data_IF_395521572845
#
_entry.id   IF_395521572845
#
_cell.length_a   1.000
_cell.length_b   1.000
_cell.length_c   1.000
_cell.angle_alpha   90.00
_cell.angle_beta   90.00
_cell.angle_gamma   90.00
#
_symmetry.space_group_name_H-M   'P 1'
#
loop_
_entity.id
_entity.type
_entity.pdbx_description
1 polymer ?
#
# COMPACT_ATOMS: atom_id res chain seq x y z
N UNK A 1 -21.28 -23.16 1.83
CA UNK A 1 -22.72 -24.10 2.42
C UNK A 1 -22.70 -25.39 1.69
N UNK A 2 -21.46 -25.72 0.89
CA UNK A 2 -21.60 -27.25 0.70
C UNK A 2 -21.00 -28.02 2.03
N UNK A 3 -20.36 -27.63 3.00
CA UNK A 3 -19.55 -28.23 4.42
C UNK A 3 -20.54 -28.51 5.08
N UNK A 4 -21.68 -27.44 5.39
CA UNK A 4 -22.40 -27.20 6.68
C UNK A 4 -23.80 -28.48 6.37
N UNK A 5 -23.94 -28.77 4.92
CA UNK A 5 -24.96 -29.72 4.29
C UNK A 5 -24.45 -30.96 4.26
N UNK A 6 -23.12 -31.19 3.66
CA UNK A 6 -22.21 -32.44 3.63
C UNK A 6 -21.68 -33.16 4.86
N UNK A 7 -21.81 -32.13 5.73
CA UNK A 7 -20.93 -32.66 6.97
C UNK A 7 -22.04 -32.85 8.17
N UNK A 8 -23.22 -32.09 8.08
CA UNK A 8 -24.43 -32.08 8.74
C UNK A 8 -23.62 -31.25 10.46
N UNK A 9 -22.96 -30.12 9.58
CA UNK A 9 -22.49 -29.22 10.78
C UNK A 9 -21.71 -29.86 11.50
N UNK A 10 -21.16 -31.21 11.15
CA UNK A 10 -19.97 -31.59 12.30
C UNK A 10 -18.58 -31.42 11.53
N UNK A 11 -17.86 -30.44 12.09
CA UNK A 11 -16.68 -30.05 11.08
C UNK A 11 -15.55 -31.46 11.03
N UNK A 12 -15.30 -32.59 11.81
CA UNK A 12 -15.23 -33.86 12.07
C UNK A 12 -15.07 -34.86 10.89
N UNK A 13 -16.51 -34.47 10.15
CA UNK A 13 -16.50 -35.10 9.10
C UNK A 13 -16.40 -34.58 7.44
N UNK A 14 -15.47 -33.20 7.49
CA UNK A 14 -14.80 -32.41 6.29
C UNK A 14 -13.93 -33.52 5.78
N UNK A 15 -14.08 -33.67 4.79
CA UNK A 15 -13.53 -34.84 4.06
C UNK A 15 -11.35 -34.55 3.73
N UNK A 16 -11.41 -33.66 4.41
CA UNK A 16 -10.00 -32.81 3.78
C UNK A 16 -9.09 -32.49 5.37
N UNK A 17 -9.76 -32.96 6.27
CA UNK A 17 -9.06 -32.57 7.90
C UNK A 17 -8.72 -33.44 8.87
N UNK A 18 -8.49 -34.85 7.75
CA UNK A 18 -8.23 -35.96 8.96
C UNK A 18 -7.20 -36.01 10.02
N UNK A 19 -8.53 -36.39 11.21
CA UNK A 19 -7.27 -36.27 12.21
C UNK A 19 -6.88 -37.58 12.53
N UNK A 20 -5.97 -38.19 11.73
CA UNK A 20 -5.36 -39.77 11.93
C UNK A 20 -4.32 -40.24 12.71
N UNK A 21 -3.49 -38.92 12.96
CA UNK A 21 -2.62 -39.35 13.85
C UNK A 21 -1.98 -38.37 15.26
N UNK A 22 -1.97 -38.94 16.18
CA UNK A 22 -1.41 -38.65 17.69
C UNK A 22 -0.63 -37.67 17.73
N UNK A 23 0.20 -37.52 16.55
CA UNK A 23 1.24 -36.12 16.84
C UNK A 23 0.41 -34.67 16.17
N UNK A 24 -0.90 -34.90 15.65
CA UNK A 24 -1.46 -33.72 15.50
C UNK A 24 -2.74 -33.41 16.19
N UNK A 25 -2.73 -33.90 17.43
CA UNK A 25 -4.01 -33.76 17.93
C UNK A 25 -3.61 -32.94 18.89
N UNK A 26 -2.58 -32.76 19.60
CA UNK A 26 -2.56 -31.54 20.46
C UNK A 26 -1.40 -30.79 20.14
N UNK A 27 -1.37 -29.58 20.62
CA UNK A 27 -0.89 -28.13 19.44
C UNK A 27 0.19 -27.66 21.26
N UNK A 28 0.91 -26.80 21.15
CA UNK A 28 1.50 -26.40 22.23
C UNK A 28 1.02 -25.51 23.22
N UNK A 29 1.11 -25.63 24.49
CA UNK A 29 0.40 -24.60 25.32
C UNK A 29 1.54 -23.58 25.60
N UNK A 30 1.47 -22.34 25.34
CA UNK A 30 2.15 -21.34 25.89
C UNK A 30 1.54 -20.57 26.64
N UNK A 31 1.77 -19.84 28.17
CA UNK A 31 1.40 -19.33 28.76
C UNK A 31 1.74 -17.81 28.85
N UNK A 32 2.64 -17.80 28.02
CA UNK A 32 3.31 -16.72 27.86
C UNK A 32 2.92 -15.51 26.63
N UNK A 33 2.77 -16.46 25.53
CA UNK A 33 1.99 -16.13 24.61
C UNK A 33 0.73 -15.54 24.88
N UNK A 34 0.13 -16.61 25.25
CA UNK A 34 -1.50 -16.67 25.27
C UNK A 34 -1.93 -14.93 26.13
N UNK A 35 -1.50 -15.08 27.18
CA UNK A 35 -1.36 -14.18 28.00
C UNK A 35 -0.67 -12.94 27.41
N UNK A 36 0.39 -12.47 26.88
CA UNK A 36 0.14 -11.51 26.21
C UNK A 36 -0.74 -11.12 25.14
N UNK A 37 -1.22 -11.97 24.17
CA UNK A 37 -2.09 -11.74 23.07
C UNK A 37 -3.53 -11.47 23.72
N UNK A 38 -4.07 -12.01 25.52
CA UNK A 38 -4.86 -11.63 25.82
C UNK A 38 -4.95 -9.78 26.28
N UNK A 39 -3.74 -9.49 26.63
CA UNK A 39 -3.48 -8.46 27.63
C UNK A 39 -3.48 -7.40 26.42
N UNK A 40 -2.61 -7.74 25.19
CA UNK A 40 -2.96 -6.42 24.08
C UNK A 40 -4.05 -6.48 23.10
N UNK A 41 -4.80 -7.74 23.11
CA UNK A 41 -5.76 -7.86 21.95
C UNK A 41 -7.01 -6.53 23.02
N UNK A 42 -6.49 -6.73 24.89
CA UNK A 42 -8.08 -6.33 25.66
C UNK A 42 -7.74 -4.83 25.62
N UNK A 43 -6.68 -4.10 25.49
CA UNK A 43 -5.96 -3.00 25.55
C UNK A 43 -6.42 -2.39 24.41
N UNK A 44 -6.32 -2.88 23.15
CA UNK A 44 -6.49 -2.39 21.87
C UNK A 44 -8.06 -2.46 21.19
N UNK A 45 -8.59 -3.36 21.98
CA UNK A 45 -9.77 -3.46 21.65
C UNK A 45 -10.59 -2.47 22.90
N UNK A 46 -10.33 -2.01 23.56
CA UNK A 46 -10.63 -0.71 24.46
C UNK A 46 -10.65 0.65 23.67
N UNK A 47 -9.35 0.65 23.16
CA UNK A 47 -8.98 1.85 22.38
C UNK A 47 -9.55 1.92 21.34
N UNK A 48 -10.15 1.34 20.43
CA UNK A 48 -11.35 0.90 19.21
C UNK A 48 -12.67 1.56 19.58
N UNK A 49 -13.13 0.91 20.74
CA UNK A 49 -14.61 1.21 21.58
C UNK A 49 -14.68 3.30 22.04
N UNK A 50 -13.19 3.39 22.39
CA UNK A 50 -13.38 4.69 22.65
C UNK A 50 -13.49 5.54 20.91
N UNK A 51 -12.28 5.37 20.44
CA UNK A 51 -12.38 5.85 18.84
C UNK A 51 -14.13 5.81 18.40
N UNK A 52 -14.52 4.28 18.53
CA UNK A 52 -15.99 4.37 17.46
C UNK A 52 -16.99 5.25 18.51
N UNK A 53 -16.72 5.45 20.03
CA UNK A 53 -17.92 6.24 20.90
C UNK A 53 -17.76 7.59 20.50
N UNK A 54 -16.47 8.25 20.07
CA UNK A 54 -16.28 9.58 19.64
C UNK A 54 -16.67 9.71 18.52
N UNK A 55 -16.91 8.81 17.25
CA UNK A 55 -17.60 8.64 16.08
C UNK A 55 -18.59 8.78 15.62
N UNK A 56 -19.22 8.09 17.00
CA UNK A 56 -20.99 8.13 17.30
C UNK A 56 -21.56 9.68 17.13
N UNK A 57 -21.28 10.42 17.68
CA UNK A 57 -21.64 11.49 17.53
C UNK A 57 -21.85 12.35 16.59
N UNK A 58 -23.63 12.55 16.44
CA UNK A 58 -24.46 13.28 15.49
C UNK A 58 -23.78 14.20 14.37
N UNK A 59 -22.38 14.78 14.69
CA UNK A 59 -21.87 15.83 14.41
C UNK A 59 -20.94 14.96 12.84
N UNK A 60 -20.12 14.09 13.41
CA UNK A 60 -19.34 12.96 12.60
C UNK A 60 -20.30 11.92 11.48
N UNK A 61 -21.38 11.55 11.69
CA UNK A 61 -22.34 10.51 11.86
C UNK A 61 -22.97 11.45 10.19
N UNK A 62 -23.03 12.38 9.92
CA UNK A 62 -23.44 13.32 9.09
C UNK A 62 -22.56 13.26 7.68
N UNK A 63 -21.10 12.68 7.93
CA UNK A 63 -19.94 12.60 6.90
C UNK A 63 -20.16 11.35 6.42
N UNK A 64 -20.09 11.19 4.92
CA UNK A 64 -19.82 9.84 4.66
C UNK A 64 -18.58 9.08 5.06
N UNK A 65 -17.22 9.55 4.75
CA UNK A 65 -16.25 9.17 5.73
C UNK A 65 -16.15 8.06 6.69
N UNK A 66 -16.95 9.05 7.50
CA UNK A 66 -16.59 8.84 9.26
C UNK A 66 -17.48 7.27 9.04
N UNK A 67 -18.83 7.26 8.49
CA UNK A 67 -19.51 6.46 8.23
C UNK A 67 -19.10 4.58 7.78
N UNK A 68 -18.21 4.87 6.98
CA UNK A 68 -17.45 3.95 6.66
C UNK A 68 -16.20 4.15 7.38
N UNK A 69 -15.71 4.55 8.03
CA UNK A 69 -14.81 4.47 8.64
C UNK A 69 -15.24 3.48 10.49
N UNK A 70 -16.38 4.00 10.69
CA UNK A 70 -17.34 3.22 11.50
C UNK A 70 -17.42 1.61 11.45
N UNK A 71 -18.10 1.84 10.54
CA UNK A 71 -18.21 -0.02 9.92
C UNK A 71 -16.68 -0.42 9.83
N UNK A 72 -15.33 -0.14 9.30
CA UNK A 72 -14.52 -0.47 9.39
C UNK A 72 -13.67 -0.80 10.96
N UNK A 73 -14.09 0.26 11.55
CA UNK A 73 -14.05 0.02 13.67
C UNK A 73 -14.98 -1.44 13.91
N UNK A 74 -15.77 -1.57 13.51
CA UNK A 74 -16.76 -2.76 13.45
C UNK A 74 -15.57 -4.06 13.18
N UNK A 75 -15.40 -4.37 12.03
CA UNK A 75 -14.63 -5.10 11.47
C UNK A 75 -13.29 -5.27 12.32
N UNK A 76 -12.50 -4.28 12.22
CA UNK A 76 -11.06 -4.79 13.24
C UNK A 76 -11.58 -5.04 14.52
N UNK A 77 -12.42 -4.80 15.20
CA UNK A 77 -12.83 -4.89 16.78
C UNK A 77 -13.09 -6.17 16.86
N UNK A 78 -14.40 -6.89 15.58
CA UNK A 78 -14.78 -8.58 15.44
C UNK A 78 -13.56 -9.13 15.33
N UNK A 79 -12.44 -8.85 14.17
CA UNK A 79 -11.13 -9.26 14.10
C UNK A 79 -10.23 -9.71 14.97
N UNK A 80 -9.69 -8.50 16.05
CA UNK A 80 -8.99 -8.26 17.09
C UNK A 80 -9.87 -9.66 18.48
N UNK A 81 -10.79 -9.22 18.11
CA UNK A 81 -11.92 -10.61 18.97
C UNK A 81 -11.23 -11.90 18.88
N UNK A 82 -11.38 -12.31 17.31
CA UNK A 82 -10.94 -13.51 17.01
C UNK A 82 -9.09 -13.91 17.29
N UNK A 83 -8.85 -12.88 15.99
CA UNK A 83 -7.08 -13.38 16.02
C UNK A 83 -5.98 -13.02 17.23
N UNK A 84 -6.78 -12.01 18.48
CA UNK A 84 -6.00 -12.05 19.66
C UNK A 84 -6.64 -12.26 20.80
N UNK A 85 -7.67 -12.02 21.27
CA UNK A 85 -8.74 -12.71 22.49
C UNK A 85 -8.65 -14.34 22.33
N UNK A 86 -9.20 -15.13 21.25
CA UNK A 86 -9.98 -15.98 21.25
C UNK A 86 -8.39 -16.69 20.63
N UNK A 87 -7.49 -16.59 19.71
CA UNK A 87 -6.29 -17.06 19.59
C UNK A 87 -5.44 -17.22 20.77
N UNK A 88 -5.49 -16.15 21.95
CA UNK A 88 -4.69 -15.72 22.95
C UNK A 88 -5.37 -16.82 23.90
N UNK A 89 -6.25 -17.52 24.23
CA UNK A 89 -7.29 -18.74 24.70
C UNK A 89 -6.86 -19.55 24.19
N UNK A 90 -6.89 -19.78 22.34
CA UNK A 90 -6.36 -21.11 22.38
C UNK A 90 -4.64 -21.71 22.39
N UNK A 91 -4.07 -20.66 22.47
CA UNK A 91 -2.50 -20.95 22.87
C UNK A 91 -2.53 -21.13 24.32
N UNK A 92 -3.82 -20.72 25.38
CA UNK A 92 -3.29 -21.11 26.81
C UNK A 92 -3.93 -22.85 26.89
N UNK A 93 -4.27 -23.17 26.19
CA UNK A 93 -5.31 -24.33 26.15
C UNK A 93 -4.60 -25.35 25.01
N UNK A 94 -3.70 -25.23 24.45
CA UNK A 94 -3.06 -25.63 23.61
C UNK A 94 -3.77 -26.08 21.80
N UNK A 95 -4.61 -25.32 21.68
CA UNK A 95 -5.91 -25.95 20.99
C UNK A 95 -5.23 -25.96 19.46
N UNK A 96 -5.86 -26.89 19.04
CA UNK A 96 -5.60 -27.57 17.52
C UNK A 96 -6.97 -27.99 16.75
N UNK A 97 -7.11 -27.96 15.33
CA UNK A 97 -8.33 -28.32 14.63
C UNK A 97 -8.30 -29.41 15.15
N UNK A 98 -7.69 -30.49 15.51
CA UNK A 98 -8.01 -31.95 15.74
C UNK A 98 -8.94 -31.90 17.34
N UNK A 99 -8.66 -31.15 18.62
CA UNK A 99 -9.23 -30.77 19.15
C UNK A 99 -10.20 -29.96 19.39
N UNK A 100 -10.45 -29.04 18.93
CA UNK A 100 -11.79 -28.17 18.74
C UNK A 100 -12.39 -28.10 17.42
N UNK A 101 -12.62 -28.53 16.66
CA UNK A 101 -12.79 -29.00 15.17
C UNK A 101 -13.61 -27.32 15.05
N UNK A 102 -14.89 -28.23 15.97
CA UNK A 102 -16.12 -27.18 14.75
C UNK A 102 -15.83 -25.68 15.67
N UNK A 103 -15.38 -25.35 16.71
CA UNK A 103 -14.95 -24.05 17.06
C UNK A 103 -13.72 -23.25 16.23
N UNK A 104 -12.69 -24.02 15.99
CA UNK A 104 -11.80 -23.63 15.12
C UNK A 104 -12.39 -23.54 13.77
N UNK A 105 -13.05 -24.59 13.03
CA UNK A 105 -13.52 -24.32 11.58
C UNK A 105 -14.08 -22.93 11.67
N UNK A 106 -15.62 -22.75 12.41
CA UNK A 106 -16.22 -21.75 12.47
C UNK A 106 -15.62 -20.14 12.55
N UNK A 107 -14.48 -20.16 13.79
CA UNK A 107 -13.90 -18.66 13.90
C UNK A 107 -12.79 -18.54 12.89
N UNK A 108 -12.40 -19.95 12.47
CA UNK A 108 -11.30 -19.29 11.46
C UNK A 108 -12.02 -19.14 9.62
N UNK A 109 -13.29 -19.46 9.94
CA UNK A 109 -13.98 -18.95 8.38
C UNK A 109 -14.80 -17.36 8.90
N UNK A 110 -15.03 -16.93 9.99
CA UNK A 110 -15.14 -15.89 10.40
C UNK A 110 -14.00 -14.57 10.39
N UNK A 111 -12.78 -15.10 11.01
CA UNK A 111 -11.41 -14.70 10.59
C UNK A 111 -11.19 -14.09 9.67
N UNK A 112 -11.35 -14.99 8.76
CA UNK A 112 -11.21 -15.09 7.13
C UNK A 112 -11.98 -13.90 6.16
N UNK A 113 -13.61 -14.44 6.44
CA UNK A 113 -14.22 -13.50 6.46
C UNK A 113 -14.24 -11.81 6.78
N UNK A 114 -14.12 -11.88 8.12
CA UNK A 114 -13.34 -10.45 8.70
C UNK A 114 -12.25 -9.75 8.04
N UNK A 115 -11.71 -10.07 7.46
CA UNK A 115 -10.10 -9.83 7.16
C UNK A 115 -10.45 -9.47 5.42
N UNK A 116 -11.35 -10.37 4.74
CA UNK A 116 -11.78 -9.88 3.72
C UNK A 116 -12.26 -8.69 3.69
N UNK A 117 -13.53 -8.48 4.53
CA UNK A 117 -14.62 -7.59 4.26
C UNK A 117 -13.66 -6.39 5.12
N UNK A 118 -12.75 -6.21 6.40
CA UNK A 118 -11.62 -5.17 6.07
C UNK A 118 -10.83 -4.60 5.35
N UNK A 119 -10.72 -5.21 4.28
CA UNK A 119 -9.73 -4.95 2.91
C UNK A 119 -10.72 -4.21 2.13
N UNK A 120 -12.22 -5.03 1.89
CA UNK A 120 -13.15 -4.33 0.87
C UNK A 120 -13.57 -2.90 1.69
N UNK A 121 -13.50 -2.91 2.53
CA UNK A 121 -14.35 -1.40 3.11
C UNK A 121 -13.25 -0.77 3.78
N UNK A 122 -11.88 -0.77 3.54
CA UNK A 122 -10.59 -0.30 3.22
C UNK A 122 -10.74 0.46 1.87
N UNK A 123 -11.10 -0.45 0.55
CA UNK A 123 -10.86 0.08 -0.60
C UNK A 123 -11.93 1.24 -0.93
N UNK A 124 -13.20 0.78 -0.28
CA UNK A 124 -14.59 2.36 -0.31
C UNK A 124 -13.90 3.06 -0.11
N UNK A 125 -13.37 3.03 1.32
CA UNK A 125 -12.76 4.52 2.02
C UNK A 125 -11.62 5.33 0.80
N UNK A 126 -10.77 4.35 0.11
CA UNK A 126 -9.58 4.81 -0.80
C UNK A 126 -10.20 5.17 -1.92
N UNK A 127 -11.65 4.64 -2.68
CA UNK A 127 -12.62 5.16 -3.40
C UNK A 127 -13.19 6.68 -3.15
N UNK A 128 -13.79 6.62 -1.88
CA UNK A 128 -14.63 7.55 -1.21
C UNK A 128 -13.54 9.09 -0.93
N UNK A 129 -12.43 8.84 -0.41
CA UNK A 129 -11.63 9.68 -0.28
C UNK A 129 -10.90 10.40 -2.12
N UNK A 130 -10.95 9.28 -2.79
CA UNK A 130 -10.24 9.91 -4.17
C UNK A 130 -11.57 10.45 -4.95
N UNK A 131 -12.39 10.18 -4.96
CA UNK A 131 -13.90 11.04 -5.52
C UNK A 131 -14.06 12.26 -4.86
N UNK A 132 -13.85 12.72 -3.39
CA UNK A 132 -14.00 13.44 -3.04
C UNK A 132 -13.08 14.65 -3.76
N UNK A 133 -11.87 14.32 -3.85
CA UNK A 133 -10.65 15.09 -4.54
C UNK A 133 -10.62 15.21 -6.10
N UNK A 134 -11.30 14.42 -6.87
CA UNK A 134 -11.49 14.21 -8.32
C UNK A 134 -12.66 14.35 -8.98
N UNK A 135 -13.73 14.43 -8.07
CA UNK A 135 -15.26 14.36 -8.55
C UNK A 135 -16.39 14.08 -7.59
N UNK A 136 -16.46 15.31 -7.30
CA UNK A 136 -17.45 15.52 -5.91
C UNK A 136 -18.88 15.45 -6.30
N UNK A 137 -19.55 15.38 -7.74
CA UNK A 137 -20.53 15.20 -7.87
C UNK A 137 -21.07 13.69 -7.92
N UNK A 138 -19.73 12.71 -8.45
CA UNK A 138 -20.28 11.22 -8.51
C UNK A 138 -20.07 10.91 -6.90
N UNK A 139 -18.99 11.67 -6.09
CA UNK A 139 -19.15 11.76 -4.25
C UNK A 139 -20.50 11.73 -3.89
N UNK A 140 -21.23 12.77 -4.35
CA UNK A 140 -22.47 13.21 -3.91
C UNK A 140 -23.35 11.69 -4.19
N UNK A 141 -23.17 11.53 -5.40
CA UNK A 141 -24.65 10.83 -5.91
C UNK A 141 -24.12 9.55 -5.07
N UNK A 142 -22.65 8.65 -4.89
CA UNK A 142 -22.98 7.64 -4.34
C UNK A 142 -23.05 7.44 -3.00
N UNK A 143 -22.16 8.63 -2.29
CA UNK A 143 -21.66 8.10 -0.51
C UNK A 143 -22.39 9.17 0.22
N UNK A 144 -23.48 10.40 -0.99
CA UNK A 144 -24.45 10.80 -0.33
C UNK A 144 -25.45 10.42 1.09
N UNK A 145 -25.58 11.30 1.98
CA UNK A 145 -26.56 10.59 2.95
C UNK A 145 -26.57 9.40 3.55
N UNK A 146 -27.88 8.51 2.96
CA UNK A 146 -27.92 7.11 3.62
C UNK A 146 -27.36 6.16 2.32
N UNK A 147 -27.04 6.86 1.35
CA UNK A 147 -26.56 5.85 0.19
C UNK A 147 -25.52 5.06 0.59
N UNK A 148 -24.71 5.92 1.16
CA UNK A 148 -23.46 5.56 2.03
C UNK A 148 -23.18 3.72 2.41
N UNK A 149 -24.42 4.06 3.37
CA UNK A 149 -24.82 2.45 3.57
C UNK A 149 -25.31 1.49 3.08
N UNK A 150 -25.84 1.65 1.59
CA UNK A 150 -26.21 0.99 0.35
C UNK A 150 -24.69 0.76 0.06
N UNK A 151 -23.74 1.28 -0.17
CA UNK A 151 -22.81 0.88 -0.41
C UNK A 151 -21.56 -0.27 0.30
N UNK A 152 -22.05 0.01 1.43
CA UNK A 152 -21.27 -0.56 2.61
C UNK A 152 -21.99 -1.61 2.56
N UNK A 153 -23.33 -2.21 2.57
CA UNK A 153 -23.78 -3.80 1.95
C UNK A 153 -22.40 -4.45 1.28
N UNK A 154 -22.16 -3.70 0.32
CA UNK A 154 -20.93 -4.95 -0.37
C UNK A 154 -19.84 -5.17 0.30
N UNK A 155 -19.26 -4.76 1.14
CA UNK A 155 -17.95 -5.39 1.71
C UNK A 155 -19.09 -6.37 2.96
N UNK A 156 -20.04 -5.60 3.22
CA UNK A 156 -21.01 -6.69 4.10
C UNK A 156 -21.33 -8.61 3.05
N UNK A 157 -21.63 -8.20 2.21
CA UNK A 157 -21.78 -9.18 1.50
C UNK A 157 -21.32 -9.94 0.93
N UNK A 158 -19.80 -9.73 0.62
CA UNK A 158 -18.31 -9.82 0.35
C UNK A 158 -17.92 -10.94 1.53
N UNK A 159 -17.93 -10.09 2.89
CA UNK A 159 -17.49 -10.91 3.34
C UNK A 159 -18.00 -12.38 4.11
N UNK A 160 -19.58 -11.95 4.10
CA UNK A 160 -20.31 -13.02 4.11
C UNK A 160 -20.11 -14.16 3.10
N UNK A 161 -20.03 -13.83 1.82
CA UNK A 161 -19.36 -14.97 0.63
C UNK A 161 -18.58 -15.68 1.28
N UNK A 162 -17.09 -14.83 2.03
CA UNK A 162 -16.07 -16.03 1.78
C UNK A 162 -16.11 -16.43 3.38
N UNK A 163 -17.35 -16.27 4.36
CA UNK A 163 -17.32 -17.27 5.61
C UNK A 163 -17.71 -18.05 5.22
N UNK A 164 -18.75 -18.34 4.06
CA UNK A 164 -19.74 -19.87 3.20
C UNK A 164 -19.18 -20.27 2.51
N UNK A 165 -18.68 -19.70 1.66
CA UNK A 165 -17.94 -20.61 0.50
C UNK A 165 -16.64 -21.10 0.45
N UNK A 166 -16.09 -20.03 1.24
CA UNK A 166 -14.10 -20.37 0.80
C UNK A 166 -13.58 -20.96 1.86
N UNK A 167 -12.76 -22.34 1.68
CA UNK A 167 -12.11 -22.97 2.77
C UNK A 167 -11.30 -21.99 4.32
N UNK A 168 -11.92 -22.34 5.36
CA UNK A 168 -11.31 -21.90 6.17
C UNK A 168 -10.34 -21.46 6.98
N UNK A 169 -8.94 -20.50 7.33
CA UNK A 169 -8.08 -20.82 8.08
C UNK A 169 -8.13 -21.79 9.41
N UNK A 170 -7.42 -22.35 9.70
CA UNK A 170 -7.65 -23.17 10.80
C UNK A 170 -6.17 -22.82 12.11
N UNK A 171 -6.89 -22.49 13.21
CA UNK A 171 -5.63 -22.28 14.25
C UNK A 171 -4.74 -23.60 14.74
N UNK A 172 -3.45 -23.35 14.81
CA UNK A 172 -2.67 -24.36 15.47
C UNK A 172 -2.11 -23.47 16.26
N UNK A 173 -2.15 -24.06 17.50
CA UNK A 173 -1.01 -23.60 18.89
C UNK A 173 0.36 -23.78 18.73
N UNK A 174 0.72 -25.07 17.85
CA UNK A 174 2.11 -25.53 17.60
C UNK A 174 3.09 -23.77 16.82
N UNK A 175 2.28 -23.16 15.95
CA UNK A 175 2.89 -22.64 15.21
C UNK A 175 2.48 -20.98 15.84
N UNK A 176 1.10 -20.90 16.73
CA UNK A 176 0.69 -19.68 17.39
C UNK A 176 -0.05 -18.85 16.37
N UNK A 177 -0.39 -19.24 14.89
CA UNK A 177 -1.15 -19.15 13.95
C UNK A 177 -2.05 -19.11 13.28
N UNK A 178 -2.73 -18.69 12.59
CA UNK A 178 -3.81 -19.40 11.50
C UNK A 178 -3.58 -19.90 10.35
N UNK A 179 -3.94 -20.85 9.83
CA UNK A 179 -3.57 -21.32 8.70
C UNK A 179 -3.77 -22.14 7.93
N UNK A 180 -4.20 -21.79 6.34
CA UNK A 180 -4.64 -22.86 5.39
C UNK A 180 -4.78 -23.85 4.98
N UNK A 181 -4.09 -24.90 5.58
CA UNK A 181 -3.20 -25.88 5.78
C UNK A 181 -2.18 -26.47 7.01
N UNK A 182 -3.22 -26.48 8.40
CA UNK A 182 -2.41 -26.85 9.45
C UNK A 182 -1.67 -28.24 10.04
N UNK A 183 -2.13 -28.74 8.60
CA UNK A 183 -1.55 -30.53 8.73
C UNK A 183 -0.11 -30.69 8.16
N UNK A 184 0.00 -30.14 6.79
CA UNK A 184 0.55 -30.09 6.46
C UNK A 184 2.63 -29.95 6.85
N UNK A 185 3.44 -30.61 7.14
CA UNK A 185 4.96 -30.51 8.07
C UNK A 185 5.85 -29.65 6.47
N UNK A 186 5.14 -29.72 5.37
CA UNK A 186 5.93 -29.74 4.31
C UNK A 186 5.74 -27.58 3.72
N UNK A 187 6.66 -26.85 4.14
CA UNK A 187 7.15 -25.61 4.19
C UNK A 187 5.90 -24.70 3.11
N UNK A 188 4.98 -24.06 3.22
CA UNK A 188 5.89 -22.10 3.83
C UNK A 188 5.17 -21.69 4.50
N UNK A 189 4.81 -21.96 5.72
CA UNK A 189 4.83 -21.24 7.06
C UNK A 189 5.58 -19.44 6.87
N UNK A 190 6.87 -19.66 6.41
CA UNK A 190 7.81 -18.84 6.63
C UNK A 190 7.52 -17.77 5.55
N UNK A 191 6.87 -18.23 4.25
CA UNK A 191 6.81 -17.24 3.36
C UNK A 191 5.58 -16.65 3.50
N UNK A 192 4.34 -17.00 3.61
CA UNK A 192 2.91 -16.30 4.40
C UNK A 192 3.51 -15.49 5.50
N UNK A 193 4.39 -15.86 6.60
CA UNK A 193 4.57 -15.04 7.92
C UNK A 193 5.65 -13.70 7.56
N UNK A 194 6.57 -13.85 6.34
CA UNK A 194 7.43 -12.88 6.09
C UNK A 194 5.95 -11.94 4.81
N UNK A 195 5.05 -12.30 4.22
CA UNK A 195 4.05 -11.84 3.26
C UNK A 195 3.46 -11.19 4.53
N UNK A 196 2.76 -11.46 4.84
CA UNK A 196 1.97 -10.65 6.16
C UNK A 196 2.87 -9.64 6.68
N UNK A 197 3.68 -10.39 7.30
CA UNK A 197 4.55 -9.05 8.40
C UNK A 197 5.15 -8.17 7.42
N UNK A 198 5.38 -8.31 5.96
CA UNK A 198 5.57 -7.46 5.06
C UNK A 198 4.80 -6.11 4.71
N UNK A 199 3.43 -7.05 4.12
CA UNK A 199 2.25 -6.11 4.08
C UNK A 199 1.74 -4.83 5.81
N UNK A 200 1.96 -5.63 6.52
CA UNK A 200 2.23 -5.06 8.05
C UNK A 200 3.08 -3.70 8.10
N UNK A 201 4.01 -4.13 8.23
CA UNK A 201 5.31 -2.90 8.09
C UNK A 201 5.68 -2.21 7.00
N UNK A 202 4.83 -2.53 5.62
CA UNK A 202 4.67 -1.45 4.80
C UNK A 202 3.55 -0.34 5.42
N UNK A 203 2.30 -0.91 6.02
CA UNK A 203 1.05 -0.49 6.23
C UNK A 203 1.49 0.86 7.21
N UNK A 204 2.27 -0.11 8.05
CA UNK A 204 3.16 0.81 9.44
C UNK A 204 3.48 2.02 9.06
N UNK A 205 4.81 1.93 7.47
CA UNK A 205 5.93 2.74 7.17
C UNK A 205 4.73 3.57 6.47
N UNK A 206 3.85 3.17 5.98
CA UNK A 206 3.23 4.55 5.23
C UNK A 206 2.18 5.47 6.03
N UNK A 207 1.62 4.91 7.38
CA UNK A 207 0.91 5.43 8.17
C UNK A 207 1.48 6.93 8.87
N UNK A 208 2.94 5.95 9.53
CA UNK A 208 4.11 7.15 10.31
C UNK A 208 3.99 8.29 9.58
N UNK A 209 4.37 8.51 8.51
CA UNK A 209 4.72 10.23 7.80
C UNK A 209 3.37 10.72 8.18
N UNK A 210 1.77 10.42 7.77
CA UNK A 210 0.61 10.89 8.13
C UNK A 210 0.25 11.16 9.21
N UNK A 211 0.70 10.61 10.32
CA UNK A 211 0.65 10.78 11.78
C UNK A 211 1.60 11.71 12.27
N UNK A 212 2.87 12.03 11.39
CA UNK A 212 3.88 12.82 11.72
C UNK A 212 3.61 14.33 11.18
N UNK A 213 2.79 14.02 9.77
CA UNK A 213 2.66 15.70 9.37
C UNK A 213 1.24 16.00 10.06
N UNK A 214 0.47 15.26 10.70
CA UNK A 214 -0.58 16.19 11.85
C UNK A 214 -0.04 16.92 12.72
N UNK A 215 0.98 17.16 12.92
CA UNK A 215 2.13 17.30 14.54
C UNK A 215 2.75 18.35 14.04
N UNK A 216 3.83 18.20 12.80
CA UNK A 216 4.95 18.65 12.56
C UNK A 216 4.53 18.86 10.90
N UNK A 217 5.32 20.07 10.31
CA UNK A 217 5.71 20.37 9.31
C UNK A 217 6.19 19.81 8.48
N UNK A 218 6.21 19.25 7.35
CA UNK A 218 6.32 18.42 6.07
C UNK A 218 7.98 19.03 5.81
N UNK A 219 8.54 18.48 6.17
CA UNK A 219 10.34 18.36 5.35
C UNK A 219 10.25 18.86 4.22
N UNK A 220 10.86 20.04 3.39
CA UNK A 220 10.24 20.23 1.54
C UNK A 220 11.62 19.19 0.83
N UNK A 221 12.11 18.19 1.07
CA UNK A 221 12.17 17.33 0.74
C UNK A 221 11.36 16.05 0.29
N UNK A 222 9.59 15.86 1.12
CA UNK A 222 9.29 14.69 1.34
C UNK A 222 8.51 14.59 -0.12
N UNK A 223 7.74 15.66 -1.08
CA UNK A 223 7.64 15.56 -1.67
C UNK A 223 7.87 14.66 -3.04
N UNK A 224 9.31 15.56 -3.06
CA UNK A 224 10.05 15.26 -3.91
C UNK A 224 10.28 13.51 -3.71
N UNK A 225 10.27 12.95 -2.86
CA UNK A 225 10.79 12.03 -2.90
C UNK A 225 9.11 11.22 -3.44
N UNK A 226 7.77 11.14 -3.03
CA UNK A 226 6.70 10.73 -3.34
C UNK A 226 6.53 11.08 -5.27
N UNK A 227 7.81 12.04 -5.59
CA UNK A 227 7.41 12.21 -6.85
C UNK A 227 8.57 11.57 -7.35
N UNK A 228 9.61 11.01 -6.98
CA UNK A 228 10.71 9.87 -7.18
C UNK A 228 9.49 8.80 -7.19
N UNK A 229 9.07 8.37 -6.37
CA UNK A 229 8.45 7.10 -6.34
C UNK A 229 7.52 6.92 -7.33
N UNK A 230 6.45 8.27 -7.97
CA UNK A 230 5.73 8.40 -8.79
C UNK A 230 6.60 8.35 -10.08
N UNK A 231 7.62 8.93 -10.84
CA UNK A 231 8.25 8.93 -11.53
C UNK A 231 8.95 7.26 -12.00
N UNK A 232 9.07 6.35 -11.27
CA UNK A 232 9.63 5.20 -11.11
C UNK A 232 8.28 4.11 -11.60
N UNK A 233 8.23 4.34 -12.86
CA UNK A 233 7.26 3.45 -13.58
C UNK A 233 7.94 2.26 -13.73
N UNK A 234 6.76 0.81 -12.41
CA UNK A 234 6.82 -0.41 -12.70
C UNK A 234 6.39 -1.11 -13.80
N UNK A 235 7.20 -1.46 -14.52
CA UNK A 235 6.64 -2.42 -15.93
C UNK A 235 6.81 -3.91 -15.50
N UNK A 236 5.61 -4.82 -16.02
CA UNK A 236 5.02 -5.80 -15.80
C UNK A 236 4.44 -6.54 -16.87
N UNK A 237 5.71 -7.43 -17.89
CA UNK A 237 5.72 -7.70 -19.68
C UNK A 237 5.36 -8.79 -19.20
N UNK A 238 4.26 -9.06 -20.62
CA UNK A 238 3.60 -10.87 -20.95
C UNK A 238 4.45 -11.89 -20.67
N UNK A 239 4.40 -12.83 -20.03
CA UNK A 239 5.06 -14.14 -20.22
C UNK A 239 5.01 -14.54 -21.90
N UNK A 240 5.95 -14.97 -22.33
CA UNK A 240 6.31 -16.19 -23.14
C UNK A 240 5.29 -17.01 -23.86
N UNK A 241 4.38 -17.25 -22.98
CA UNK A 241 2.89 -17.74 -23.75
C UNK A 241 2.23 -16.54 -23.89
N UNK A 242 2.17 -15.28 -23.93
CA UNK A 242 1.33 -14.57 -24.47
C UNK A 242 0.95 -15.04 -26.14
N UNK A 243 -0.24 -14.39 -26.55
CA UNK A 243 -0.03 -13.93 -27.82
C UNK A 243 0.53 -13.34 -28.43
N UNK A 244 1.28 -12.95 -30.01
CA UNK A 244 2.17 -12.20 -30.80
C UNK A 244 1.85 -10.89 -30.38
N UNK A 245 -0.11 -10.84 -31.19
CA UNK A 245 -0.85 -9.44 -30.88
C UNK A 245 -0.62 -8.85 -29.50
N UNK A 246 -0.97 -9.32 -28.34
CA UNK A 246 -0.74 -8.96 -26.43
C UNK A 246 0.67 -8.75 -26.46
N UNK A 247 1.78 -9.27 -27.17
CA UNK A 247 3.14 -8.22 -27.08
C UNK A 247 3.17 -7.46 -27.49
N UNK A 248 2.76 -7.15 -28.83
CA UNK A 248 3.04 -6.26 -29.58
C UNK A 248 2.58 -4.87 -29.23
N UNK A 249 0.56 -5.11 -28.67
CA UNK A 249 0.24 -4.36 -27.59
C UNK A 249 0.61 -3.79 -26.97
N UNK A 250 1.28 -4.45 -26.30
CA UNK A 250 2.14 -3.93 -24.83
C UNK A 250 3.33 -3.15 -25.33
N UNK A 251 4.09 -4.02 -26.31
CA UNK A 251 5.47 -2.52 -26.24
C UNK A 251 5.04 -1.54 -26.95
N UNK A 252 3.90 -1.73 -27.84
CA UNK A 252 3.47 -0.42 -28.91
C UNK A 252 2.92 0.81 -27.50
N UNK A 253 2.18 0.53 -26.65
CA UNK A 253 1.93 1.25 -25.44
C UNK A 253 3.11 1.67 -24.85
N UNK A 254 3.79 1.11 -24.28
CA UNK A 254 4.96 1.19 -23.45
C UNK A 254 5.78 2.07 -24.03
N UNK A 255 6.45 1.83 -25.35
CA UNK A 255 6.77 2.76 -26.25
C UNK A 255 6.03 4.56 -26.62
N UNK A 256 4.91 4.55 -26.92
CA UNK A 256 3.62 5.48 -26.73
C UNK A 256 4.17 6.20 -25.48
N UNK A 257 3.89 5.30 -23.85
CA UNK A 257 3.71 6.34 -22.99
C UNK A 257 5.17 7.03 -22.93
N UNK A 258 6.63 6.28 -23.18
CA UNK A 258 7.52 6.60 -22.59
C UNK A 258 7.50 8.45 -24.18
N UNK A 259 7.03 8.22 -24.96
CA UNK A 259 7.30 9.52 -25.77
C UNK A 259 6.55 10.32 -25.42
N UNK A 260 5.75 10.17 -24.88
CA UNK A 260 4.62 11.12 -23.94
C UNK A 260 5.16 11.78 -23.17
N UNK A 261 6.65 11.86 -22.43
CA UNK A 261 7.10 12.23 -21.37
C UNK A 261 8.14 12.94 -21.99
N UNK A 262 8.31 14.30 -21.70
CA UNK A 262 8.94 15.31 -22.41
C UNK A 262 11.04 15.00 -22.33
N UNK A 263 11.57 15.37 -23.61
CA UNK A 263 12.44 14.69 -23.60
C UNK A 263 14.00 15.14 -22.97
N UNK A 264 13.26 16.08 -22.31
CA UNK A 264 14.28 17.08 -21.25
C UNK A 264 13.91 16.26 -19.46
N UNK A 265 13.47 15.27 -19.02
CA UNK A 265 12.89 14.80 -18.18
C UNK A 265 13.86 13.32 -18.31
N UNK A 266 14.25 13.04 -17.04
CA UNK A 266 14.69 11.98 -16.83
C UNK A 266 13.98 10.44 -16.51
N UNK A 267 13.72 10.09 -17.77
CA UNK A 267 13.19 8.49 -17.75
C UNK A 267 14.08 7.02 -17.08
N UNK A 268 13.38 7.22 -16.17
CA UNK A 268 13.65 5.80 -15.84
C UNK A 268 12.70 4.80 -15.60
N UNK A 269 12.74 3.68 -16.57
CA UNK A 269 11.89 2.48 -16.75
C UNK A 269 12.34 1.34 -15.55
N UNK A 270 11.83 0.68 -15.01
CA UNK A 270 12.05 -0.25 -14.44
C UNK A 270 10.82 -1.59 -14.66
N UNK A 271 10.98 -2.66 -14.16
CA UNK A 271 10.32 -3.64 -14.89
C UNK A 271 10.72 -5.37 -14.85
N UNK A 272 9.86 -6.18 -14.62
CA UNK A 272 10.08 -7.60 -15.57
C UNK A 272 9.75 -7.08 -16.62
N UNK A 273 10.36 -7.27 -18.32
CA UNK A 273 9.67 -7.32 -19.44
C UNK A 273 9.90 -9.09 -19.94
N UNK A 274 10.20 -9.76 -19.53
CA UNK A 274 10.28 -11.44 -19.72
C UNK A 274 10.61 -11.10 -21.66
N UNK A 275 11.36 -10.71 -22.00
CA UNK A 275 11.78 -10.72 -23.35
C UNK A 275 13.15 -11.24 -23.34
N UNK A 276 12.96 -11.89 -24.57
CA UNK A 276 13.86 -12.97 -24.69
C UNK A 276 14.62 -12.94 -26.76
N UNK A 277 15.55 -12.46 -26.90
CA UNK A 277 15.99 -11.84 -28.30
C UNK A 277 16.41 -13.00 -28.90
N UNK A 278 17.03 -12.99 -29.98
CA UNK A 278 17.58 -13.70 -31.57
C UNK A 278 19.14 -13.06 -31.98
N UNK A 279 20.17 -13.57 -32.06
CA UNK A 279 21.28 -13.36 -32.88
C UNK A 279 21.40 -12.12 -33.72
N UNK A 280 20.39 -11.64 -34.41
CA UNK A 280 20.66 -10.76 -35.52
C UNK A 280 20.71 -9.28 -34.72
N UNK A 281 21.73 -8.43 -35.33
CA UNK A 281 21.56 -7.11 -34.97
C UNK A 281 22.03 -6.33 -35.78
N UNK A 282 21.29 -6.28 -37.27
CA UNK A 282 21.46 -5.18 -38.30
C UNK A 282 20.31 -4.27 -38.22
N UNK A 283 20.53 -3.19 -38.17
CA UNK A 283 19.41 -1.86 -37.70
C UNK A 283 18.83 -1.40 -36.20
N UNK A 284 19.97 -2.57 -35.59
CA UNK A 284 19.65 -1.82 -34.15
C UNK A 284 20.48 -1.34 -33.02
N UNK A 285 22.16 -1.20 -33.65
CA UNK A 285 23.03 -0.80 -33.18
C UNK A 285 23.42 0.39 -32.72
N UNK A 286 22.44 1.11 -33.05
CA UNK A 286 22.15 2.50 -31.71
C UNK A 286 21.35 2.43 -30.28
N UNK A 287 21.00 1.05 -30.59
CA UNK A 287 19.73 1.36 -29.58
C UNK A 287 20.38 -0.16 -28.18
N UNK A 288 21.75 -0.99 -28.59
CA UNK A 288 22.62 -1.87 -28.29
C UNK A 288 24.00 -1.47 -27.70
N UNK A 289 24.24 -1.89 -26.06
CA UNK A 289 25.92 -1.61 -26.12
C UNK A 289 26.73 -2.82 -26.64
N UNK A 290 27.80 -2.79 -26.85
CA UNK A 290 29.07 -3.30 -27.51
C UNK A 290 29.34 -4.73 -26.19
N UNK A 291 28.68 -4.67 -25.58
CA UNK A 291 29.31 -5.45 -24.33
C UNK A 291 28.39 -6.79 -23.77
N UNK A 292 27.36 -6.89 -24.72
CA UNK A 292 26.06 -8.18 -24.89
C UNK A 292 26.71 -9.51 -24.62
N UNK A 293 26.02 -10.31 -23.85
CA UNK A 293 26.88 -11.43 -23.97
C UNK A 293 26.19 -12.67 -25.59
N UNK A 294 26.92 -13.04 -26.03
CA UNK A 294 26.71 -13.99 -27.21
C UNK A 294 25.93 -15.14 -26.95
N UNK A 295 25.10 -15.72 -27.77
CA UNK A 295 24.69 -17.22 -27.53
C UNK A 295 23.08 -16.55 -28.23
N UNK A 296 22.33 -15.96 -27.38
CA UNK A 296 20.85 -16.03 -28.10
C UNK A 296 21.00 -14.10 -27.18
N UNK A 297 20.91 -12.97 -28.13
CA UNK A 297 20.73 -11.67 -27.27
C UNK A 297 19.55 -11.42 -27.00
N UNK A 298 19.33 -11.40 -25.77
CA UNK A 298 17.99 -10.97 -24.96
C UNK A 298 18.58 -9.38 -24.82
N UNK A 299 17.27 -8.69 -25.09
CA UNK A 299 17.12 -6.90 -24.88
C UNK A 299 16.99 -6.54 -23.28
N UNK A 300 17.74 -5.88 -23.42
CA UNK A 300 17.26 -4.63 -22.11
C UNK A 300 18.19 -4.44 -21.32
N UNK A 301 18.62 -3.00 -21.00
CA UNK A 301 19.28 -2.24 -20.11
C UNK A 301 20.65 -2.33 -19.38
N UNK A 302 21.10 -3.73 -19.33
CA UNK A 302 22.47 -3.57 -18.50
C UNK A 302 23.59 -4.07 -19.33
N UNK A 303 23.49 -4.23 -21.01
CA UNK A 303 24.54 -4.40 -21.78
C UNK A 303 25.62 -3.30 -21.96
N UNK A 304 25.88 -2.17 -22.13
CA UNK A 304 26.46 -1.37 -22.07
C UNK A 304 27.98 -1.28 -21.74
N UNK A 305 27.97 -1.83 -20.22
CA UNK A 305 29.17 -2.13 -19.81
C UNK A 305 29.34 -3.37 -19.76
N UNK A 306 30.89 -3.98 -19.50
CA UNK A 306 30.87 -5.21 -19.63
C UNK A 306 31.35 -5.67 -18.21
N UNK A 307 30.38 -6.70 -17.53
CA UNK A 307 30.29 -7.65 -16.50
C UNK A 307 30.23 -9.20 -16.59
N UNK A 308 31.41 -9.60 -15.75
CA UNK A 308 31.52 -10.90 -15.48
C UNK A 308 29.93 -11.43 -15.89
N UNK A 309 29.44 -12.85 -16.14
CA UNK A 309 28.37 -13.72 -16.76
C UNK A 309 27.42 -13.73 -15.33
N UNK A 310 28.17 -13.85 -14.46
CA UNK A 310 27.97 -13.97 -13.01
C UNK A 310 26.71 -12.31 -12.18
N UNK A 311 27.28 -11.52 -12.58
CA UNK A 311 26.56 -10.06 -12.66
C UNK A 311 25.66 -9.44 -13.66
N UNK A 312 25.03 -10.45 -14.70
CA UNK A 312 24.25 -10.32 -15.80
C UNK A 312 23.01 -11.08 -15.18
N UNK A 313 23.23 -12.15 -14.61
CA UNK A 313 21.90 -12.91 -14.71
C UNK A 313 20.94 -12.80 -13.29
N UNK A 314 20.00 -12.26 -13.78
CA UNK A 314 18.80 -11.88 -12.55
C UNK A 314 18.24 -12.46 -12.40
N UNK A 315 17.48 -13.78 -12.54
CA UNK A 315 16.62 -14.69 -12.55
C UNK A 315 17.16 -16.25 -12.32
N UNK A 316 16.98 -17.04 -11.79
CA UNK A 316 17.06 -18.52 -11.58
C UNK A 316 16.24 -19.08 -11.50
N UNK A 317 15.75 -20.68 -12.11
CA UNK A 317 14.79 -21.24 -11.96
C UNK A 317 14.61 -22.22 -10.50
N UNK A 318 13.41 -22.41 -10.50
CA UNK A 318 13.35 -23.20 -8.93
C UNK A 318 13.56 -24.48 -8.63
N UNK A 319 13.91 -25.25 -9.77
CA UNK A 319 15.10 -26.25 -9.74
C UNK A 319 16.48 -26.14 -10.15
N UNK A 320 16.94 -24.82 -9.82
CA UNK A 320 18.29 -24.19 -10.14
C UNK A 320 18.88 -24.66 -11.20
N UNK A 321 18.22 -25.27 -12.56
CA UNK A 321 18.71 -25.67 -13.55
C UNK A 321 19.60 -24.89 -14.54
N UNK A 322 18.10 -23.51 -14.93
CA UNK A 322 18.14 -22.48 -15.84
C UNK A 322 18.57 -20.96 -14.57
N UNK A 323 19.23 -20.19 -15.84
CA UNK A 323 19.35 -18.99 -15.53
C UNK A 323 18.93 -17.84 -16.22
N UNK A 324 18.16 -16.59 -16.55
CA UNK A 324 17.94 -15.95 -17.42
C UNK A 324 18.06 -14.44 -17.10
N UNK A 325 17.95 -13.63 -17.98
CA UNK A 325 18.04 -12.14 -17.88
C UNK A 325 16.55 -11.41 -18.05
N UNK A 326 15.96 -11.41 -17.37
CA UNK A 326 14.79 -11.14 -17.37
C UNK A 326 14.39 -9.54 -16.35
N UNK A 327 14.80 -9.41 -15.39
CA UNK A 327 14.61 -7.83 -14.74
C UNK A 327 15.82 -6.70 -15.65
N UNK A 328 15.32 -5.81 -16.28
CA UNK A 328 16.11 -4.54 -16.81
C UNK A 328 15.38 -3.24 -16.28
N UNK A 329 17.00 -2.27 -16.40
CA UNK A 329 16.44 -1.51 -15.73
C UNK A 329 17.28 0.16 -17.35
N UNK A 330 15.82 0.51 -17.47
CA UNK A 330 16.24 1.76 -18.61
C UNK A 330 16.46 3.21 -17.92
N UNK A 331 17.53 3.93 -18.55
CA UNK A 331 17.08 5.07 -18.46
C UNK A 331 17.55 6.22 -19.32
N UNK A 332 17.51 7.05 -19.70
CA UNK A 332 17.15 7.70 -20.72
C UNK A 332 18.93 8.13 -20.88
N UNK A 333 20.01 7.68 -20.54
CA UNK A 333 21.38 7.97 -20.65
C UNK A 333 22.16 6.85 -20.23
N UNK A 334 23.47 6.33 -20.59
CA UNK A 334 24.25 5.08 -20.47
C UNK A 334 24.32 5.54 -19.05
N UNK A 335 24.15 4.11 -18.21
CA UNK A 335 24.28 4.33 -16.67
C UNK A 335 24.94 2.32 -16.27
N UNK A 336 25.35 2.23 -15.22
CA UNK A 336 25.89 1.06 -15.32
C UNK A 336 24.66 0.62 -14.48
N UNK A 337 24.24 -0.98 -14.61
CA UNK A 337 23.27 -1.59 -14.09
C UNK A 337 24.13 -3.40 -13.55
N UNK A 338 23.38 -3.81 -12.73
CA UNK A 338 24.29 -5.08 -12.68
C UNK A 338 23.30 -5.72 -11.32
N UNK A 339 23.53 -7.31 -11.64
CA UNK A 339 22.72 -8.20 -10.51
C UNK A 339 23.67 -8.09 -9.51
N UNK A 340 23.55 -8.52 -8.22
CA UNK A 340 23.83 -8.51 -6.65
C UNK A 340 22.97 -9.85 -6.14
N UNK A 341 24.10 -10.80 -6.52
CA UNK A 341 23.96 -12.46 -5.60
C UNK A 341 24.15 -12.24 -4.29
N UNK A 342 24.68 -11.30 -3.44
CA UNK A 342 24.97 -11.25 -2.20
C UNK A 342 24.17 -10.59 -1.83
N UNK A 343 22.80 -10.50 -1.78
CA UNK A 343 21.70 -9.93 -1.17
C UNK A 343 20.61 -10.81 -1.77
N UNK A 344 20.57 -12.09 -1.11
CA UNK A 344 19.74 -12.83 -1.98
C UNK A 344 18.63 -13.39 -0.23
N UNK A 345 17.91 -13.11 -1.09
CA UNK A 345 16.27 -13.08 0.31
C UNK A 345 15.24 -14.39 -0.32
N UNK A 346 16.35 -15.15 -0.72
CA UNK A 346 15.71 -16.77 -0.74
C UNK A 346 14.58 -16.52 -2.06
N UNK A 347 14.35 -15.19 -3.22
CA UNK A 347 14.09 -15.23 -4.16
C UNK A 347 14.30 -15.97 -5.35
N UNK A 348 13.93 -16.49 -6.42
CA UNK A 348 14.26 -16.74 -7.41
C UNK A 348 14.85 -15.76 -8.46
N UNK A 349 14.68 -14.44 -7.65
CA UNK A 349 15.21 -13.22 -8.86
C UNK A 349 16.46 -12.88 -8.10
N UNK A 350 17.31 -12.40 -8.60
CA UNK A 350 18.62 -11.55 -7.80
C UNK A 350 18.52 -9.92 -8.15
N UNK A 351 18.63 -9.09 -6.76
CA UNK A 351 18.84 -7.69 -6.71
C UNK A 351 19.22 -7.22 -8.15
N UNK A 352 18.94 -6.42 -8.82
CA UNK A 352 19.43 -5.65 -9.80
C UNK A 352 19.66 -4.26 -9.32
N UNK A 353 20.60 -3.64 -8.95
CA UNK A 353 21.07 -2.35 -8.90
C UNK A 353 22.08 -1.60 -10.00
N UNK A 354 21.23 -0.31 -10.55
CA UNK A 354 21.77 0.61 -11.20
C UNK A 354 22.23 1.64 -10.86
N UNK A 355 23.50 2.94 -10.96
CA UNK A 355 23.78 3.61 -10.14
C UNK A 355 23.95 5.20 -10.74
N UNK A 356 23.60 6.34 -10.37
CA UNK A 356 22.64 7.00 -11.43
C UNK A 356 23.29 8.47 -10.67
N UNK A 357 24.00 9.12 -11.59
CA UNK A 357 24.25 10.35 -11.37
C UNK A 357 23.68 11.72 -11.83
N UNK A 358 22.95 12.30 -10.36
CA UNK A 358 22.40 13.61 -11.08
C UNK A 358 22.74 14.68 -11.13
N UNK A 359 22.86 15.71 -12.04
CA UNK A 359 23.13 17.11 -11.77
C UNK A 359 21.63 18.07 -11.46
N UNK A 360 21.65 17.60 -10.29
CA UNK A 360 19.90 18.87 -9.68
C UNK A 360 20.61 20.36 -10.22
N UNK A 361 19.27 21.10 -10.81
CA UNK A 361 19.38 22.42 -10.96
C UNK A 361 19.22 22.89 -9.42
N UNK A 362 20.52 24.00 -9.23
CA UNK A 362 19.94 24.69 -7.87
C UNK A 362 18.84 25.62 -8.03
N UNK A 363 17.13 25.49 -7.12
CA UNK A 363 16.14 26.45 -7.44
C UNK A 363 17.43 27.29 -6.23
N UNK A 364 17.13 28.79 -6.25
CA UNK A 364 16.82 29.63 -5.79
C UNK A 364 15.98 29.15 -4.67
N UNK A 365 16.04 29.47 -3.29
CA UNK A 365 15.10 29.85 -2.60
C UNK A 365 14.32 30.50 -2.68
N UNK A 366 13.20 31.04 -2.88
CA UNK A 366 12.19 31.36 -2.63
C UNK A 366 13.00 32.46 -1.41
N UNK A 367 12.72 33.74 -0.89
CA UNK A 367 13.21 34.59 -0.21
C UNK A 367 11.82 34.33 0.97
N UNK A 368 12.09 33.38 2.33
CA UNK A 368 11.48 33.11 2.97
C UNK A 368 10.52 34.86 3.30
N UNK A 369 9.65 34.76 2.84
CA UNK A 369 9.01 35.76 3.68
C UNK A 369 8.40 35.48 4.67
N UNK A 370 9.43 36.92 5.33
CA UNK A 370 9.52 37.31 6.96
C UNK A 370 8.32 37.66 7.52
N UNK A 371 7.55 36.85 8.30
CA UNK A 371 6.22 37.33 8.90
C UNK A 371 6.60 38.36 9.51
N UNK A 372 5.60 39.13 9.72
CA UNK A 372 5.32 40.77 10.16
C UNK A 372 5.33 40.36 11.91
N UNK A 373 6.12 41.59 12.61
CA UNK A 373 6.06 41.69 13.51
C UNK A 373 5.02 41.90 14.36
N UNK A 374 4.11 40.85 13.86
CA UNK A 374 2.61 41.50 15.14
C UNK A 374 2.79 42.06 16.48
N UNK A 375 3.83 41.00 16.95
CA UNK A 375 4.11 41.54 18.37
C UNK A 375 4.21 43.05 18.71
N UNK A 376 4.62 44.28 17.83
CA UNK A 376 4.61 45.64 17.45
C UNK A 376 3.44 46.17 17.97
N UNK A 377 2.10 45.64 17.48
CA UNK A 377 1.07 46.26 17.87
C UNK A 377 0.55 46.19 18.99
N UNK A 378 1.08 45.19 20.43
CA UNK A 378 0.99 45.77 21.75
C UNK A 378 1.50 47.06 21.88
N UNK A 379 2.09 47.69 21.04
CA UNK A 379 2.62 49.07 21.90
C UNK A 379 1.21 50.28 21.05
N UNK A 380 0.23 50.87 21.92
CA UNK A 380 -0.42 51.42 21.58
C UNK A 380 -0.28 52.68 20.72
N UNK A 381 0.40 53.12 20.22
CA UNK A 381 1.01 53.98 19.75
C UNK A 381 1.13 53.38 18.36
N UNK A 382 1.84 52.32 17.96
CA UNK A 382 2.09 51.56 16.95
C UNK A 382 0.59 50.94 16.64
N UNK A 383 -0.26 50.37 17.60
CA UNK A 383 -1.82 50.24 16.98
C UNK A 383 -2.22 51.29 16.59
N UNK A 384 -2.72 51.99 17.23
CA UNK A 384 -3.43 53.20 16.66
C UNK A 384 -2.67 53.50 15.32
N UNK A 385 -1.78 53.49 14.99
CA UNK A 385 -1.13 54.63 13.75
C UNK A 385 -1.65 53.50 12.69
N UNK A 386 -1.33 52.30 13.10
CA UNK A 386 -1.72 51.31 11.61
C UNK A 386 -2.87 51.09 11.44
N UNK A 387 -4.03 51.10 12.95
CA UNK A 387 -5.62 51.34 12.41
C UNK A 387 -6.00 52.67 11.37
N UNK A 388 -5.06 53.74 12.11
CA UNK A 388 -5.55 54.79 11.60
C UNK A 388 -4.99 54.73 9.69
N UNK A 389 -3.97 54.68 9.78
CA UNK A 389 -3.55 54.42 7.81
C UNK A 389 -4.43 53.22 7.37
N UNK A 390 -4.58 51.93 8.02
CA UNK A 390 -5.64 50.80 7.54
C UNK A 390 -6.79 51.54 7.30
N UNK A 391 -7.84 52.53 8.21
CA UNK A 391 -8.68 52.94 7.87
C UNK A 391 -8.99 54.07 6.57
N UNK A 392 -7.62 54.82 6.88
CA UNK A 392 -7.72 55.80 5.67
C UNK A 392 -7.85 55.20 4.30
N UNK A 393 -6.31 54.31 3.96
CA UNK A 393 -7.03 53.12 2.72
C UNK A 393 -8.00 52.32 1.98
N UNK A 394 -8.79 51.95 3.53
CA UNK A 394 -9.77 51.09 2.43
C UNK A 394 -11.28 52.29 2.62
N UNK A 395 -10.85 53.54 3.27
CA UNK A 395 -11.86 54.62 2.82
C UNK A 395 -12.05 55.26 1.32
N UNK A 396 -10.33 54.70 0.49
CA UNK A 396 -9.98 54.93 -0.89
C UNK A 396 -10.53 54.29 -1.58
N UNK A 397 -10.50 52.66 -0.98
CA UNK A 397 -11.07 51.45 -1.32
C UNK A 397 -12.03 51.22 -1.81
N UNK A 398 -12.71 51.59 -3.28
CA UNK A 398 -13.82 51.46 -3.87
C UNK A 398 -13.64 49.95 -4.35
N UNK A 399 -15.12 49.63 -4.36
CA UNK A 399 -15.64 48.14 -4.27
C UNK A 399 -15.50 48.17 -5.76
N UNK A 400 -15.35 46.63 -6.57
CA UNK A 400 -15.22 46.33 -7.49
C UNK A 400 -16.29 45.13 -7.62
N UNK A 401 -16.65 44.58 -9.08
CA UNK A 401 -17.97 43.80 -9.31
C UNK A 401 -17.10 42.40 -9.39
N UNK A 402 -15.53 41.95 -8.62
CA UNK A 402 -15.10 41.12 -8.63
C UNK A 402 -14.14 40.80 -7.84
N UNK A 403 -14.61 39.52 -7.06
CA UNK A 403 -14.19 39.01 -5.62
C UNK A 403 -12.81 38.95 -5.42
N UNK A 404 -12.38 38.35 -6.45
CA UNK A 404 -10.73 38.07 -6.51
C UNK A 404 -9.77 39.17 -6.32
N UNK A 405 -10.46 40.14 -7.29
CA UNK A 405 -9.52 41.65 -7.23
C UNK A 405 -9.73 42.44 -6.12
N UNK A 406 -11.09 42.83 -5.47
CA UNK A 406 -11.65 42.84 -4.28
C UNK A 406 -10.46 42.42 -2.88
N UNK A 407 -10.47 41.09 -3.31
CA UNK A 407 -9.46 40.38 -2.08
C UNK A 407 -7.84 40.58 -2.39
N UNK A 408 -7.44 40.49 -3.85
CA UNK A 408 -6.36 41.35 -3.80
C UNK A 408 -6.01 42.25 -3.56
N UNK A 409 -6.94 43.50 -3.74
CA UNK A 409 -6.78 44.48 -3.00
C UNK A 409 -6.58 44.88 -1.81
N UNK A 410 -7.43 44.04 -0.81
CA UNK A 410 -7.64 44.05 0.30
C UNK A 410 -6.10 43.39 0.96
N UNK A 411 -5.36 42.80 0.76
CA UNK A 411 -4.11 41.73 0.90
C UNK A 411 -3.63 42.66 0.68
N UNK A 412 -3.21 43.36 -0.45
CA UNK A 412 -1.88 44.57 -0.58
C UNK A 412 -2.41 45.68 0.56
N UNK A 413 -3.08 46.25 0.67
CA UNK A 413 -3.51 47.50 1.32
C UNK A 413 -2.96 47.25 3.17
N UNK A 414 -3.41 45.86 3.50
CA UNK A 414 -2.92 45.50 4.84
C UNK A 414 -1.90 45.49 4.66
N UNK A 415 -0.61 44.44 3.67
CA UNK A 415 0.72 44.58 3.35
C UNK A 415 1.46 45.85 3.47
N UNK A 416 0.67 46.33 2.62
CA UNK A 416 1.28 48.20 2.56
C UNK A 416 1.60 49.24 3.56
N UNK A 417 0.31 48.85 4.81
CA UNK A 417 0.60 48.98 6.20
C UNK A 417 1.09 48.88 7.14
N UNK A 418 1.50 47.16 7.01
CA UNK A 418 1.89 46.50 7.94
C UNK A 418 3.58 46.43 7.09
N UNK A 419 3.91 47.38 6.20
CA UNK A 419 6.00 47.47 5.92
C UNK A 419 6.08 49.44 6.77
#
# INVERSE_FOLDING_TARGET
>A
MEWFFESAANAENVKYYECGADSLRHGMVSYTAGIAFIVYGSVVEIMYAIVIMVMMKREYRVLSCYKIMMVLGIYDMASIGVDALLSGYFMLVGASYCTYPSLIYVTGALALGLWCGSCMTCLILVVNRLLDVCNQRLMEMLFGNNRTYAVLMIPHLYSLYICFFTPPVLFNSEYFTWLFDPLTKLHPTAVFFIQCSSICAANLTAALPYVYMQFFPAPPHSPLISHIFWLLYHVYAPTDNADDDVENDFYGRLQDTIHEVPRRDLKIVLGDFNAQLGGDRHGIERTFGPSASSGHISDNGNTYFQHRRIHKKTWNSPDGVASNEIDHIRISRNHDARAYRGADVGSDHYLVRATLKLKLKHLRSSSIVRPFTVEKLMDPIVSSRFTLELRSRFEVFGNTSDIEKDWVGVKTTVRDCAD
#
